data_IF_422595735339
#
_entry.id   IF_422595735339
#
_cell.length_a   1.000
_cell.length_b   1.000
_cell.length_c   1.000
_cell.angle_alpha   90.00
_cell.angle_beta   90.00
_cell.angle_gamma   90.00
#
_symmetry.space_group_name_H-M   'P 1'
#
loop_
_entity.id
_entity.type
_entity.pdbx_description
1 polymer ?
#
# COMPACT_ATOMS: atom_id res chain seq x y z
N UNK A 1 16.14 74.51 45.88
CA UNK A 1 15.50 73.41 45.75
C UNK A 1 14.33 72.97 45.06
N UNK A 2 14.39 72.28 44.63
CA UNK A 2 13.13 71.41 43.91
C UNK A 2 13.64 70.71 42.89
N UNK A 3 14.10 69.13 42.63
CA UNK A 3 14.67 68.29 41.30
C UNK A 3 13.41 68.02 40.58
N UNK A 4 13.33 68.47 39.22
CA UNK A 4 12.67 67.87 38.20
C UNK A 4 13.79 66.94 37.56
N UNK A 5 12.57 66.02 37.93
CA UNK A 5 12.53 63.97 37.39
C UNK A 5 12.35 64.49 36.05
N UNK A 6 13.66 63.50 35.51
CA UNK A 6 13.76 62.84 34.03
C UNK A 6 12.76 61.68 33.89
N UNK A 7 11.55 61.75 33.35
CA UNK A 7 10.99 60.41 32.86
C UNK A 7 11.49 60.18 31.97
N UNK A 8 12.17 58.82 31.75
CA UNK A 8 13.14 58.09 30.92
C UNK A 8 11.81 56.61 30.06
N UNK A 9 10.42 57.33 29.78
CA UNK A 9 10.17 56.62 28.55
C UNK A 9 10.91 55.32 28.07
N UNK A 10 10.94 53.97 28.96
CA UNK A 10 11.12 52.97 27.95
C UNK A 10 9.72 52.30 27.57
N UNK A 11 10.05 52.65 26.15
CA UNK A 11 9.21 52.45 25.04
C UNK A 11 10.15 50.92 24.49
N UNK A 12 9.22 49.88 25.17
CA UNK A 12 9.65 48.68 25.15
C UNK A 12 9.08 48.10 23.56
N UNK A 13 9.57 48.61 22.26
CA UNK A 13 8.98 48.07 21.12
C UNK A 13 9.68 46.46 20.76
N UNK A 14 7.88 45.81 21.38
CA UNK A 14 7.54 44.78 21.35
C UNK A 14 7.83 44.37 19.45
N UNK A 15 8.84 44.05 18.78
CA UNK A 15 9.05 43.73 17.36
C UNK A 15 8.42 42.21 17.82
N UNK A 16 7.30 41.93 17.25
CA UNK A 16 6.92 40.49 16.69
C UNK A 16 8.27 39.79 15.63
N UNK A 17 8.68 38.82 16.18
CA UNK A 17 9.61 38.37 15.74
C UNK A 17 9.22 37.44 14.25
N UNK A 18 8.19 38.00 14.07
CA UNK A 18 8.05 37.61 12.45
C UNK A 18 9.42 36.25 11.74
N UNK A 19 9.01 35.08 12.20
CA UNK A 19 10.48 34.14 11.98
C UNK A 19 10.30 33.85 10.41
N UNK A 20 11.29 35.08 9.69
CA UNK A 20 11.01 34.45 8.02
C UNK A 20 11.56 33.64 7.62
N UNK A 21 10.90 32.65 7.11
CA UNK A 21 11.19 31.63 6.32
C UNK A 21 13.02 31.49 5.84
N UNK A 22 13.91 30.68 6.09
CA UNK A 22 14.88 30.13 5.61
C UNK A 22 14.97 30.36 3.83
N UNK A 23 15.76 30.32 3.27
CA UNK A 23 15.56 30.08 2.04
C UNK A 23 15.77 29.13 1.45
N UNK A 24 16.10 28.00 2.01
CA UNK A 24 15.60 26.13 1.77
C UNK A 24 14.65 26.45 2.34
N UNK A 25 13.70 26.75 3.16
CA UNK A 25 12.33 26.53 3.56
C UNK A 25 11.79 26.97 2.46
N UNK A 26 12.43 28.39 2.12
CA UNK A 26 10.98 28.96 1.09
C UNK A 26 11.70 28.09 -0.55
N UNK A 27 12.57 27.55 -0.85
CA UNK A 27 13.03 26.81 -1.90
C UNK A 27 12.25 25.39 -1.95
N UNK A 28 12.05 24.41 -0.64
CA UNK A 28 11.26 23.63 -0.54
C UNK A 28 9.49 23.66 -0.75
N UNK A 29 9.47 24.50 -0.41
CA UNK A 29 7.81 24.99 -0.21
C UNK A 29 7.77 25.70 -1.84
N UNK A 30 8.90 26.36 -2.81
CA UNK A 30 8.62 26.46 -4.03
C UNK A 30 8.35 25.29 -4.93
N UNK A 31 9.44 24.35 -4.60
CA UNK A 31 9.34 23.00 -5.20
C UNK A 31 8.10 21.99 -5.55
N UNK A 32 7.93 22.23 -4.10
CA UNK A 32 6.46 21.35 -3.78
C UNK A 32 5.08 22.25 -4.43
N UNK A 33 5.21 23.60 -4.17
CA UNK A 33 4.19 24.06 -4.83
C UNK A 33 4.07 24.12 -6.27
N UNK A 34 4.87 24.56 -7.31
CA UNK A 34 5.24 24.33 -8.01
C UNK A 34 4.99 23.22 -8.93
N UNK A 35 5.09 21.96 -8.59
CA UNK A 35 4.92 20.20 -8.65
C UNK A 35 3.59 19.99 -8.72
N UNK A 36 2.74 20.51 -7.19
CA UNK A 36 1.32 20.49 -7.40
C UNK A 36 0.98 20.91 -8.35
N UNK A 37 1.08 22.45 -8.65
CA UNK A 37 0.62 23.37 -9.99
C UNK A 37 0.20 22.55 -10.95
N UNK A 38 1.45 22.20 -11.72
CA UNK A 38 1.53 21.11 -12.70
C UNK A 38 0.49 19.54 -12.68
N UNK A 39 0.65 18.84 -11.61
CA UNK A 39 0.06 18.18 -10.98
C UNK A 39 -1.62 17.97 -10.92
N UNK A 40 -1.55 19.24 -10.52
CA UNK A 40 -3.80 19.03 -10.01
C UNK A 40 -4.42 19.97 -11.54
N UNK A 41 -3.27 20.13 -11.79
CA UNK A 41 -3.84 20.58 -13.87
C UNK A 41 -3.30 19.50 -14.80
N UNK A 42 -3.29 17.98 -14.25
CA UNK A 42 -3.43 16.62 -15.16
C UNK A 42 -2.31 16.86 -15.85
N UNK A 43 -1.07 17.82 -15.66
CA UNK A 43 -0.02 17.30 -16.14
C UNK A 43 0.70 16.65 -15.92
N UNK A 44 0.45 15.14 -15.90
CA UNK A 44 1.18 14.07 -15.01
C UNK A 44 2.43 13.71 -15.94
N UNK A 45 2.94 13.31 -15.10
CA UNK A 45 4.42 12.45 -15.63
C UNK A 45 4.51 11.30 -16.20
N UNK A 46 5.23 10.38 -16.81
CA UNK A 46 5.17 8.86 -16.84
C UNK A 46 6.23 8.29 -15.98
N UNK A 47 5.72 7.44 -15.42
CA UNK A 47 7.00 6.99 -13.82
C UNK A 47 6.61 7.47 -12.69
N UNK A 48 7.19 7.69 -11.99
CA UNK A 48 7.28 8.00 -10.69
C UNK A 48 7.78 9.48 -10.81
N UNK A 49 6.65 10.33 -9.73
CA UNK A 49 7.56 11.35 -10.14
C UNK A 49 8.52 12.79 -9.83
N UNK A 50 8.32 13.06 -10.36
CA UNK A 50 10.39 13.80 -10.55
C UNK A 50 10.79 14.65 -9.48
N UNK A 51 9.68 15.01 -8.44
CA UNK A 51 9.78 15.60 -7.43
C UNK A 51 10.20 14.37 -6.33
N UNK A 52 10.27 13.14 -6.28
CA UNK A 52 10.62 12.48 -5.25
C UNK A 52 12.29 11.84 -5.60
N UNK A 53 12.84 11.88 -4.09
CA UNK A 53 14.20 11.33 -4.35
C UNK A 53 14.33 10.27 -4.77
N UNK A 54 15.52 10.01 -5.98
CA UNK A 54 16.27 8.86 -6.08
C UNK A 54 15.79 7.83 -4.91
N UNK A 55 16.21 8.03 -3.54
CA UNK A 55 16.08 7.36 -2.52
C UNK A 55 14.74 6.66 -2.63
N UNK A 56 13.77 7.17 -2.55
CA UNK A 56 12.27 7.14 -2.24
C UNK A 56 12.05 6.31 -3.79
N UNK A 57 12.26 6.52 -5.02
CA UNK A 57 11.81 5.52 -6.01
C UNK A 57 12.13 4.82 -5.82
N UNK A 58 13.34 4.57 -5.47
CA UNK A 58 14.34 3.01 -5.08
C UNK A 58 13.18 2.00 -4.19
N UNK A 59 12.85 2.52 -3.59
CA UNK A 59 12.66 2.16 -2.19
C UNK A 59 10.83 1.23 -3.09
N UNK A 60 10.03 2.36 -3.39
CA UNK A 60 8.78 2.43 -4.08
C UNK A 60 9.28 1.17 -5.16
N UNK A 61 10.49 1.37 -6.19
CA UNK A 61 10.32 0.20 -6.92
C UNK A 61 10.98 -0.93 -6.34
N UNK A 62 11.31 -1.03 -5.38
CA UNK A 62 11.88 -2.56 -4.76
C UNK A 62 10.24 -3.06 -3.73
N UNK A 63 9.46 -2.03 -3.36
CA UNK A 63 8.20 -2.97 -2.84
C UNK A 63 7.54 -3.04 -3.97
N UNK A 64 7.27 -2.18 -4.94
CA UNK A 64 6.73 -2.98 -6.13
C UNK A 64 6.90 -4.37 -6.51
N UNK A 65 8.39 -4.43 -6.75
CA UNK A 65 9.22 -5.48 -7.54
C UNK A 65 8.67 -6.89 -6.44
N UNK A 66 9.03 -6.53 -4.70
CA UNK A 66 8.75 -7.46 -3.88
C UNK A 66 7.07 -8.17 -3.92
N UNK A 67 6.09 -6.83 -4.48
CA UNK A 67 4.35 -7.81 -4.67
C UNK A 67 4.18 -7.99 -6.29
N UNK A 68 4.96 -7.47 -6.83
CA UNK A 68 5.39 -8.31 -8.14
C UNK A 68 5.76 -9.99 -8.28
N UNK A 69 6.53 -10.47 -7.93
CA UNK A 69 6.53 -11.81 -7.20
C UNK A 69 5.77 -12.57 -6.70
N UNK A 70 4.77 -11.69 -5.64
CA UNK A 70 3.68 -12.72 -4.86
C UNK A 70 2.81 -12.61 -5.36
N UNK A 71 1.95 -11.25 -6.41
CA UNK A 71 0.59 -10.82 -6.34
C UNK A 71 1.11 -10.81 -8.40
N UNK A 72 1.08 -11.45 -9.13
CA UNK A 72 1.51 -11.07 -10.63
C UNK A 72 0.36 -10.10 -11.09
N UNK A 73 0.64 -8.75 -11.45
CA UNK A 73 0.43 -7.66 -11.93
C UNK A 73 -1.21 -7.35 -11.38
N UNK A 74 -1.84 -7.71 -10.56
CA UNK A 74 -2.73 -7.25 -9.46
C UNK A 74 -2.29 -5.77 -8.62
N UNK A 75 -3.19 -4.88 -8.96
CA UNK A 75 -2.62 -3.62 -8.49
C UNK A 75 -3.01 -3.00 -6.73
N UNK A 76 -3.15 -4.65 -6.19
CA UNK A 76 -4.00 -4.97 -4.73
C UNK A 76 -2.53 -5.10 -4.12
N UNK A 77 -1.02 -4.54 -4.41
CA UNK A 77 -0.07 -4.32 -3.30
C UNK A 77 0.64 -3.68 -3.59
N UNK A 78 1.40 -2.80 -2.63
CA UNK A 78 2.74 -2.34 -2.78
C UNK A 78 2.09 -0.95 -2.30
N UNK A 79 2.72 -0.03 -1.55
CA UNK A 79 2.64 1.21 -1.11
C UNK A 79 1.95 2.02 -1.48
N UNK A 80 1.54 2.07 -3.28
CA UNK A 80 0.85 2.44 -4.00
C UNK A 80 -0.48 2.02 -4.13
N UNK A 81 -0.92 0.68 -3.76
CA UNK A 81 -2.00 0.13 -3.71
C UNK A 81 -3.29 1.02 -3.29
N UNK A 82 -2.83 1.64 -2.09
CA UNK A 82 -4.75 1.97 -1.13
C UNK A 82 -5.05 3.09 -1.80
N UNK A 83 -4.11 3.92 -3.09
CA UNK A 83 -4.61 5.32 -3.78
C UNK A 83 -3.22 5.91 -4.24
N UNK A 84 -3.77 7.27 -4.35
CA UNK A 84 -2.52 8.61 -5.03
C UNK A 84 -1.42 8.87 -3.56
N UNK A 85 -0.38 8.58 -3.71
CA UNK A 85 0.31 8.76 -2.15
C UNK A 85 0.64 10.36 -1.99
N UNK A 86 0.68 11.37 -3.38
CA UNK A 86 0.42 12.70 -3.39
C UNK A 86 -0.57 13.31 -3.30
N UNK A 87 -1.68 12.68 -2.89
CA UNK A 87 -3.42 13.17 -2.74
C UNK A 87 -3.17 12.67 -1.27
N UNK A 88 -3.03 10.85 -1.18
CA UNK A 88 -3.27 10.34 0.06
C UNK A 88 -5.21 10.02 0.05
N UNK A 89 -5.25 9.34 -0.99
CA UNK A 89 -6.51 9.32 -1.92
C UNK A 89 -6.95 8.17 -2.74
N UNK A 90 -7.53 7.59 -2.72
CA UNK A 90 -8.51 6.54 -3.74
C UNK A 90 -9.10 7.28 -4.84
N UNK A 91 -9.86 8.92 -4.19
CA UNK A 91 -10.84 9.19 -5.49
C UNK A 91 -10.46 10.62 -4.95
N UNK A 92 -11.14 11.48 -5.81
CA UNK A 92 -11.13 13.22 -5.36
C UNK A 92 -11.98 13.58 -6.72
N UNK A 93 -12.63 14.92 -6.68
CA UNK A 93 -13.43 15.63 -7.73
C UNK A 93 -12.50 15.11 -8.87
N UNK A 94 -13.31 15.45 -10.11
CA UNK A 94 -13.32 15.72 -11.61
C UNK A 94 -12.52 16.70 -12.12
N UNK A 95 -13.25 17.85 -10.81
CA UNK A 95 -13.20 19.25 -11.35
C UNK A 95 -12.09 19.46 -10.10
N UNK A 96 -11.19 18.90 -9.61
CA UNK A 96 -10.02 19.01 -8.90
C UNK A 96 -8.99 20.28 -9.69
N UNK A 97 -8.97 21.13 -9.23
CA UNK A 97 -7.64 21.78 -9.66
C UNK A 97 -6.82 22.45 -8.58
N UNK A 98 -5.48 23.40 -9.51
CA UNK A 98 -4.94 24.07 -7.93
C UNK A 98 -5.48 25.42 -7.72
N UNK A 99 -6.26 26.19 -8.48
CA UNK A 99 -6.90 26.98 -7.87
C UNK A 99 -7.93 26.64 -6.91
N UNK A 100 -8.84 25.35 -7.15
CA UNK A 100 -10.23 25.13 -6.77
C UNK A 100 -9.86 24.30 -4.91
N UNK A 101 -8.66 23.66 -5.26
CA UNK A 101 -7.64 22.54 -3.87
C UNK A 101 -7.75 23.62 -2.50
N UNK A 102 -7.55 24.88 -2.49
CA UNK A 102 -7.07 26.06 -1.20
C UNK A 102 -5.74 25.74 -1.08
N UNK A 103 -4.48 24.72 -2.02
CA UNK A 103 -3.64 24.44 -1.50
C UNK A 103 -2.62 25.03 -0.84
N UNK A 104 -2.16 24.49 0.37
CA UNK A 104 -1.05 25.44 1.12
C UNK A 104 0.16 24.51 1.15
N UNK A 105 1.23 25.27 1.93
CA UNK A 105 2.52 24.89 1.74
C UNK A 105 2.96 25.38 2.76
N UNK A 106 3.33 24.64 3.93
CA UNK A 106 4.37 25.00 5.59
C UNK A 106 5.58 24.13 5.38
N UNK A 107 6.90 24.96 5.55
CA UNK A 107 8.28 24.20 5.70
C UNK A 107 8.13 24.49 7.49
N UNK A 108 8.59 23.13 7.67
CA UNK A 108 9.12 22.70 9.41
C UNK A 108 10.67 22.50 9.51
N UNK A 109 10.73 22.69 10.72
CA UNK A 109 11.76 22.20 11.19
C UNK A 109 12.27 21.02 10.77
N UNK A 110 13.55 20.80 10.63
CA UNK A 110 14.35 19.48 10.11
C UNK A 110 14.18 18.90 8.50
N UNK A 111 13.63 19.96 7.65
CA UNK A 111 13.22 19.63 6.04
C UNK A 111 12.06 19.19 6.29
N UNK A 112 10.94 19.68 7.12
CA UNK A 112 9.80 18.27 6.90
C UNK A 112 9.36 19.92 6.11
N UNK A 113 7.69 19.33 5.73
CA UNK A 113 7.48 20.12 5.01
C UNK A 113 5.60 19.55 5.27
N UNK A 114 4.93 20.09 5.37
CA UNK A 114 3.33 19.84 5.29
C UNK A 114 2.84 20.92 4.49
N UNK A 115 2.11 19.76 2.94
CA UNK A 115 0.81 20.54 2.57
C UNK A 115 -0.60 20.00 2.81
N UNK A 116 -1.39 20.55 2.46
CA UNK A 116 -2.59 20.84 2.96
C UNK A 116 -3.86 21.05 1.72
N UNK A 117 -4.77 20.41 1.37
CA UNK A 117 -5.56 20.86 0.21
C UNK A 117 -6.98 20.49 0.22
N UNK A 118 -7.86 20.43 -0.72
CA UNK A 118 -9.14 20.10 -0.31
C UNK A 118 -9.56 19.09 -1.80
N UNK A 119 -10.01 18.17 -1.43
CA UNK A 119 -10.00 16.51 -2.90
C UNK A 119 -11.44 16.90 -3.36
N UNK A 120 -12.16 17.48 -2.63
CA UNK A 120 -13.88 17.81 -3.48
C UNK A 120 -14.22 19.28 -3.08
N UNK A 121 -13.92 20.24 -3.39
CA UNK A 121 -14.19 21.69 -3.65
C UNK A 121 -15.19 22.14 -3.80
N UNK A 122 -16.31 21.42 -4.38
CA UNK A 122 -17.92 21.48 -4.57
C UNK A 122 -18.64 21.21 -3.23
N UNK A 123 -18.16 19.88 -2.51
CA UNK A 123 -18.72 19.46 -1.31
C UNK A 123 -18.70 20.12 -0.09
N UNK A 124 -18.31 21.83 0.08
CA UNK A 124 -17.74 22.58 1.10
C UNK A 124 -16.66 22.26 2.37
N UNK A 125 -16.50 22.72 3.06
CA UNK A 125 -15.36 22.60 4.10
C UNK A 125 -15.38 21.61 4.76
N UNK A 126 -16.97 20.42 4.56
CA UNK A 126 -17.11 19.20 5.84
C UNK A 126 -15.72 17.95 5.33
N UNK A 127 -15.39 17.99 6.95
CA UNK A 127 -13.67 17.37 7.09
C UNK A 127 -13.35 16.27 5.74
N UNK A 128 -14.28 15.44 5.27
CA UNK A 128 -14.44 14.64 4.53
C UNK A 128 -13.55 14.69 2.97
N UNK A 129 -13.12 16.12 2.83
CA UNK A 129 -12.21 16.15 1.59
C UNK A 129 -11.15 16.85 2.13
N UNK A 130 -11.05 17.31 3.24
CA UNK A 130 -9.80 17.71 3.70
C UNK A 130 -8.64 16.72 3.65
N UNK A 131 -7.21 17.13 3.40
CA UNK A 131 -6.24 16.14 3.43
C UNK A 131 -4.83 17.28 3.78
N UNK A 132 -4.41 16.61 4.38
CA UNK A 132 -3.11 17.18 5.23
C UNK A 132 -2.01 16.00 5.17
N UNK A 133 -0.25 16.12 3.98
CA UNK A 133 0.28 15.36 3.81
C UNK A 133 1.88 15.97 4.74
N UNK A 134 2.32 15.14 5.23
CA UNK A 134 3.55 15.61 6.00
C UNK A 134 4.65 14.49 4.92
N UNK A 135 5.47 15.39 4.43
CA UNK A 135 6.81 15.46 3.50
C UNK A 135 8.32 15.27 4.50
N UNK A 136 9.27 14.52 4.36
CA UNK A 136 10.52 14.62 4.57
C UNK A 136 11.18 15.24 2.90
N UNK A 137 11.90 16.17 3.40
CA UNK A 137 12.74 16.51 1.87
C UNK A 137 13.84 16.92 1.83
N UNK A 138 14.56 16.17 0.85
CA UNK A 138 15.96 15.96 0.50
C UNK A 138 16.13 16.88 0.00
N UNK A 139 17.36 17.29 -0.11
CA UNK A 139 18.41 18.25 -1.39
C UNK A 139 19.25 17.35 -2.14
N UNK A 140 19.08 16.85 -3.62
CA UNK A 140 19.97 16.21 -4.67
C UNK A 140 19.63 17.08 -5.76
N UNK A 141 20.91 16.93 -6.13
CA UNK A 141 21.37 17.92 -6.71
C UNK A 141 21.42 19.15 -7.21
N UNK A 142 21.29 19.75 -6.27
CA UNK A 142 20.65 21.59 -5.72
C UNK A 142 18.92 21.54 -5.84
N UNK A 143 18.22 20.42 -6.35
CA UNK A 143 16.70 20.65 -6.42
C UNK A 143 15.99 20.11 -4.80
N UNK A 144 15.33 20.71 -4.36
CA UNK A 144 14.33 19.61 -3.08
C UNK A 144 13.68 18.74 -3.61
N UNK A 145 13.66 17.79 -3.01
CA UNK A 145 12.99 16.43 -3.47
C UNK A 145 11.99 15.83 -2.42
N UNK A 146 11.34 15.48 -2.37
CA UNK A 146 9.71 14.34 -1.43
C UNK A 146 11.10 13.52 -1.08
N UNK A 147 11.49 12.87 -0.16
CA UNK A 147 12.96 11.54 0.34
C UNK A 147 11.36 10.64 1.26
N UNK A 148 10.67 11.32 1.96
CA UNK A 148 9.47 10.37 2.69
C UNK A 148 8.19 10.93 2.78
N UNK A 149 7.39 10.34 3.24
CA UNK A 149 5.45 10.36 2.79
C UNK A 149 5.09 10.26 3.98
N UNK A 150 4.55 10.70 5.24
CA UNK A 150 4.04 10.40 6.65
C UNK A 150 5.16 10.58 7.69
N UNK A 151 6.32 10.72 6.98
CA UNK A 151 7.46 10.20 8.02
C UNK A 151 7.79 8.80 8.31
N UNK A 152 6.98 7.91 7.48
CA UNK A 152 6.69 6.12 7.80
C UNK A 152 6.90 5.40 6.33
N UNK A 153 6.65 5.76 5.06
CA UNK A 153 6.99 5.63 3.72
C UNK A 153 7.57 4.27 3.80
N UNK A 154 8.62 4.42 4.61
CA UNK A 154 9.67 3.24 3.94
C UNK A 154 9.71 2.65 4.93
N UNK A 155 9.11 2.61 6.64
CA UNK A 155 8.72 1.72 7.65
C UNK A 155 7.57 0.98 7.34
N UNK A 156 6.26 1.58 6.15
CA UNK A 156 5.19 0.86 5.91
C UNK A 156 5.89 -0.19 4.53
N UNK A 157 6.47 -0.17 3.83
CA UNK A 157 7.46 -0.59 2.78
C UNK A 157 7.95 -1.78 3.53
N UNK A 158 8.85 -1.53 4.40
CA UNK A 158 9.22 -2.52 4.92
C UNK A 158 8.32 -3.52 5.66
N UNK A 159 7.73 -2.84 6.50
CA UNK A 159 6.80 -3.45 6.96
C UNK A 159 6.01 -5.01 6.17
N UNK A 160 5.41 -4.49 5.05
CA UNK A 160 4.54 -5.04 4.00
C UNK A 160 5.67 -5.82 3.48
N UNK A 161 6.52 -5.41 3.04
CA UNK A 161 7.62 -6.31 2.30
C UNK A 161 8.11 -7.60 3.54
N UNK A 162 8.43 -7.52 4.66
CA UNK A 162 8.30 -8.74 6.07
C UNK A 162 7.30 -9.14 6.23
N UNK A 163 5.58 -8.89 5.72
CA UNK A 163 4.62 -9.40 6.16
C UNK A 163 4.45 -10.33 5.19
N UNK A 164 5.17 -9.65 3.06
CA UNK A 164 5.01 -10.76 2.39
C UNK A 164 5.65 -11.91 2.46
N UNK A 165 7.15 -11.49 3.31
CA UNK A 165 8.01 -13.20 2.87
C UNK A 165 7.47 -13.62 4.19
N UNK A 166 7.21 -12.87 5.43
CA UNK A 166 6.21 -14.47 6.33
C UNK A 166 5.39 -15.34 5.77
N UNK A 167 4.31 -14.17 4.76
CA UNK A 167 3.51 -14.93 4.48
C UNK A 167 3.58 -16.14 3.67
N UNK A 168 4.90 -15.85 2.78
CA UNK A 168 5.73 -17.31 2.04
C UNK A 168 5.68 -17.94 2.73
N UNK A 169 6.70 -17.58 3.86
CA UNK A 169 7.03 -18.72 4.79
C UNK A 169 6.15 -19.27 5.50
N UNK A 170 5.06 -18.74 5.78
CA UNK A 170 3.61 -19.41 6.09
C UNK A 170 3.17 -20.31 5.04
N UNK A 171 3.37 -20.21 3.81
CA UNK A 171 2.85 -20.90 2.80
C UNK A 171 3.24 -22.11 2.36
N UNK A 172 4.80 -21.85 2.54
CA UNK A 172 5.57 -23.00 2.71
C UNK A 172 5.70 -24.07 3.77
N UNK A 173 5.19 -23.38 4.98
CA UNK A 173 4.54 -23.92 6.58
C UNK A 173 3.01 -24.98 5.71
N UNK A 174 2.32 -23.78 5.46
CA UNK A 174 0.41 -24.04 5.28
C UNK A 174 0.40 -24.71 3.96
N UNK A 175 0.97 -25.39 3.28
CA UNK A 175 0.92 -26.45 2.24
C UNK A 175 0.16 -27.20 2.68
N UNK A 176 0.12 -27.60 4.00
CA UNK A 176 -0.51 -28.78 4.71
C UNK A 176 -1.67 -27.81 5.62
N UNK A 177 -1.97 -26.92 5.78
CA UNK A 177 -2.92 -26.02 6.60
C UNK A 177 -3.96 -25.17 6.68
N UNK A 178 -5.08 -26.20 6.49
CA UNK A 178 -6.46 -25.39 5.60
C UNK A 178 -7.26 -23.94 6.28
N UNK A 179 -7.00 -24.13 7.54
CA UNK A 179 -7.42 -22.85 8.34
C UNK A 179 -6.79 -21.22 7.39
N UNK A 180 -5.26 -21.61 7.56
CA UNK A 180 -4.53 -20.86 6.72
C UNK A 180 -4.86 -20.48 5.18
N UNK A 181 -5.76 -21.62 4.53
CA UNK A 181 -5.55 -21.50 3.29
C UNK A 181 -6.94 -20.61 3.05
N UNK A 182 -8.01 -20.87 3.78
CA UNK A 182 -9.36 -20.19 3.87
C UNK A 182 -9.51 -18.69 4.52
N UNK A 183 -8.65 -18.56 5.27
CA UNK A 183 -8.38 -17.27 6.06
C UNK A 183 -7.77 -16.26 4.78
N UNK A 184 -6.96 -17.04 3.66
CA UNK A 184 -6.25 -16.36 2.91
C UNK A 184 -6.89 -16.49 1.98
N UNK A 185 -8.28 -17.34 1.37
CA UNK A 185 -8.88 -17.09 0.40
C UNK A 185 -9.96 -15.92 0.72
N UNK A 186 -10.47 -15.53 2.35
CA UNK A 186 -11.58 -14.78 2.22
C UNK A 186 -10.90 -13.07 2.11
N UNK A 187 -9.62 -13.11 2.59
CA UNK A 187 -9.24 -11.81 2.84
C UNK A 187 -8.58 -11.43 1.58
N UNK A 188 -9.00 -11.00 0.60
CA UNK A 188 -7.99 -10.26 -0.61
C UNK A 188 -7.34 -11.29 -1.60
N UNK A 189 -7.31 -12.55 -1.50
CA UNK A 189 -6.08 -13.30 -2.59
C UNK A 189 -6.99 -14.19 -3.27
N UNK A 190 -8.28 -14.17 -3.30
CA UNK A 190 -8.94 -14.71 -4.63
C UNK A 190 -8.36 -14.12 -6.02
N UNK A 191 -7.70 -12.97 -5.96
CA UNK A 191 -6.90 -12.74 -7.15
C UNK A 191 -5.96 -13.92 -7.35
N UNK A 192 -5.30 -14.24 -6.39
CA UNK A 192 -4.36 -15.15 -6.90
C UNK A 192 -4.61 -16.46 -7.54
N UNK A 193 -6.12 -17.09 -7.36
CA UNK A 193 -6.64 -18.49 -7.67
C UNK A 193 -6.90 -17.46 -9.75
N UNK A 194 -7.23 -16.24 -9.36
CA UNK A 194 -7.60 -15.75 -10.85
C UNK A 194 -6.78 -15.56 -11.86
N UNK A 195 -5.41 -14.74 -11.16
CA UNK A 195 -4.35 -14.66 -12.07
C UNK A 195 -3.33 -15.42 -12.43
N UNK A 196 -3.74 -16.74 -11.43
CA UNK A 196 -2.82 -18.02 -12.09
C UNK A 196 -3.36 -18.85 -13.08
N UNK A 197 -4.58 -18.61 -12.79
CA UNK A 197 -5.62 -19.51 -14.01
C UNK A 197 -5.26 -21.03 -13.29
N UNK A 198 -5.94 -20.80 -12.28
CA UNK A 198 -6.20 -22.28 -11.22
C UNK A 198 -7.28 -23.19 -11.73
N UNK A 199 -7.10 -24.14 -12.16
CA UNK A 199 -8.45 -24.86 -12.86
C UNK A 199 -9.08 -25.31 -11.65
N UNK A 200 -10.40 -25.49 -11.49
CA UNK A 200 -11.16 -26.45 -10.79
C UNK A 200 -11.35 -27.77 -11.81
N UNK A 201 -11.34 -28.98 -11.32
CA UNK A 201 -11.31 -30.32 -12.01
C UNK A 201 -11.80 -30.79 -11.27
N UNK A 202 -13.07 -31.47 -11.80
CA UNK A 202 -14.27 -32.79 -11.18
C UNK A 202 -14.46 -33.75 -12.82
N UNK A 203 -14.27 -35.11 -12.23
CA UNK A 203 -14.62 -35.92 -12.88
C UNK A 203 -13.63 -36.35 -14.10
N UNK A 204 -13.63 -35.33 -15.21
CA UNK A 204 -13.36 -35.28 -16.78
C UNK A 204 -12.72 -34.02 -17.06
N UNK A 205 -13.91 -33.22 -16.30
CA UNK A 205 -12.93 -31.50 -16.91
C UNK A 205 -12.83 -30.94 -15.89
N UNK A 206 -11.88 -29.87 -16.74
CA UNK A 206 -11.28 -28.63 -15.62
C UNK A 206 -11.63 -27.56 -16.61
N UNK A 207 -11.90 -26.71 -15.61
CA UNK A 207 -12.29 -24.69 -16.04
C UNK A 207 -11.40 -24.68 -15.00
N UNK A 208 -10.72 -22.98 -16.06
CA UNK A 208 -9.68 -21.95 -15.40
C UNK A 208 -10.96 -21.39 -14.55
N UNK A 209 -11.00 -21.07 -13.21
CA UNK A 209 -11.59 -20.36 -11.71
C UNK A 209 -11.45 -18.97 -12.39
N UNK A 210 -12.50 -18.26 -12.68
CA UNK A 210 -12.72 -16.87 -12.72
C UNK A 210 -13.62 -15.94 -11.36
N UNK A 211 -13.11 -14.73 -11.44
CA UNK A 211 -14.19 -13.66 -10.12
C UNK A 211 -15.39 -14.62 -9.91
N UNK A 212 -16.06 -14.69 -10.70
CA UNK A 212 -17.69 -14.73 -10.32
C UNK A 212 -17.92 -16.63 -9.71
N UNK A 213 -16.92 -17.39 -10.45
CA UNK A 213 -16.65 -19.12 -9.83
C UNK A 213 -15.98 -18.89 -8.41
N UNK A 214 -15.16 -18.28 -8.18
CA UNK A 214 -14.54 -18.07 -7.22
C UNK A 214 -15.49 -18.55 -5.77
N UNK A 215 -16.25 -17.85 -4.75
CA UNK A 215 -16.98 -17.99 -3.85
C UNK A 215 -17.82 -20.13 -3.91
N UNK A 216 -18.24 -20.17 -4.67
CA UNK A 216 -18.89 -21.61 -5.00
C UNK A 216 -17.79 -22.44 -5.11
N UNK A 217 -16.52 -22.57 -5.93
CA UNK A 217 -15.44 -23.68 -5.46
C UNK A 217 -15.23 -23.56 -4.33
N UNK A 218 -15.29 -22.23 -3.37
CA UNK A 218 -14.58 -22.14 -1.82
C UNK A 218 -15.97 -22.98 -1.10
N UNK A 219 -16.95 -23.01 -1.37
CA UNK A 219 -18.31 -23.41 -0.57
C UNK A 219 -18.50 -24.63 -1.40
N UNK A 220 -18.18 -25.30 -2.60
CA UNK A 220 -18.07 -26.47 -2.50
C UNK A 220 -16.76 -27.67 -1.89
N UNK A 221 -15.71 -26.81 -2.11
CA UNK A 221 -14.41 -27.52 -0.68
C UNK A 221 -15.17 -27.52 0.54
N UNK A 222 -16.25 -26.31 1.10
CA UNK A 222 -16.31 -26.38 2.41
C UNK A 222 -16.92 -27.69 2.80
N UNK A 223 -18.21 -27.64 1.61
CA UNK A 223 -19.36 -28.44 1.89
C UNK A 223 -18.61 -30.18 1.68
N UNK A 224 -17.99 -30.15 0.74
CA UNK A 224 -17.36 -31.76 0.90
C UNK A 224 -16.94 -32.01 2.05
N UNK A 225 -15.70 -31.04 2.33
CA UNK A 225 -15.05 -31.70 3.55
C UNK A 225 -15.03 -31.28 4.89
N UNK A 226 -16.28 -30.17 5.19
CA UNK A 226 -16.31 -29.39 6.19
C UNK A 226 -18.03 -29.69 6.66
N UNK A 227 -18.19 -29.34 8.18
CA UNK A 227 -19.76 -29.32 8.30
C UNK A 227 -19.42 -28.25 9.53
N UNK A 228 -20.27 -26.83 9.29
CA UNK A 228 -20.82 -26.14 10.72
C UNK A 228 -21.21 -27.30 11.59
N UNK A 229 -21.56 -27.14 13.06
CA UNK A 229 -21.74 -28.01 14.28
C UNK A 229 -22.95 -26.88 14.81
N UNK A 230 -23.65 -27.12 15.99
CA UNK A 230 -24.62 -26.92 16.44
C UNK A 230 -24.32 -25.70 17.25
N UNK A 231 -22.64 -25.32 17.50
CA UNK A 231 -22.18 -24.30 18.10
C UNK A 231 -21.31 -23.43 17.49
N UNK A 232 -21.78 -23.47 15.94
CA UNK A 232 -21.40 -22.19 14.95
C UNK A 232 -19.34 -22.83 15.10
N UNK A 233 -19.11 -24.10 15.37
CA UNK A 233 -17.49 -24.75 15.00
C UNK A 233 -17.67 -25.02 13.55
N UNK A 234 -16.26 -25.27 13.47
CA UNK A 234 -16.38 -26.20 11.93
C UNK A 234 -15.41 -27.37 12.33
N UNK A 235 -15.78 -28.45 11.90
CA UNK A 235 -15.43 -29.92 12.31
C UNK A 235 -15.36 -29.94 10.81
N UNK A 236 -14.21 -31.04 10.90
CA UNK A 236 -13.59 -31.67 9.16
C UNK A 236 -14.54 -33.15 8.95
N UNK A 237 -14.82 -33.43 7.88
CA UNK A 237 -15.87 -34.40 7.59
C UNK A 237 -14.67 -35.44 7.28
N UNK A 238 -13.47 -34.89 6.23
CA UNK A 238 -12.41 -35.79 5.53
C UNK A 238 -11.63 -34.60 5.51
N UNK A 239 -10.51 -35.50 5.55
CA UNK A 239 -9.31 -34.90 5.83
C UNK A 239 -8.95 -34.72 4.57
N UNK A 240 -8.57 -33.29 3.93
CA UNK A 240 -8.44 -32.87 2.63
C UNK A 240 -6.80 -32.90 2.32
N UNK A 241 -6.15 -33.16 3.55
CA UNK A 241 -4.61 -33.69 2.86
C UNK A 241 -4.37 -34.95 3.74
N UNK A 242 -3.61 -35.97 2.92
CA UNK A 242 -2.86 -37.21 3.67
C UNK A 242 -2.07 -36.99 5.46
N UNK A 243 -2.33 -37.32 5.78
CA UNK A 243 -1.68 -37.98 7.06
C UNK A 243 -0.54 -39.19 7.47
N UNK A 244 0.53 -38.84 7.99
CA UNK A 244 1.24 -37.65 7.99
C UNK A 244 1.48 -36.82 6.59
N UNK A 245 1.77 -35.53 6.60
CA UNK A 245 2.07 -34.60 5.58
C UNK A 245 3.27 -34.98 4.78
N UNK A 246 3.25 -35.24 3.46
CA UNK A 246 4.85 -35.78 2.87
C UNK A 246 5.81 -34.55 3.11
N UNK A 247 6.66 -34.85 3.81
CA UNK A 247 7.92 -33.86 3.99
C UNK A 247 8.57 -33.46 2.39
N UNK A 248 8.23 -32.72 1.99
CA UNK A 248 8.94 -31.71 0.70
C UNK A 248 10.40 -31.29 0.70
N UNK A 249 11.11 -32.29 -0.09
CA UNK A 249 12.04 -31.36 -0.42
C UNK A 249 12.31 -30.00 -0.56
N UNK A 250 14.04 -29.02 -0.34
CA UNK A 250 13.61 -27.82 -0.78
C UNK A 250 13.88 -27.76 -2.92
N UNK A 251 12.26 -27.45 -2.72
CA UNK A 251 11.93 -27.40 -4.66
C UNK A 251 12.63 -26.41 -5.37
N UNK A 252 12.79 -26.60 -6.28
CA UNK A 252 13.43 -26.02 -7.47
C UNK A 252 12.60 -25.84 -8.06
N UNK A 253 12.80 -24.46 -9.27
CA UNK A 253 11.62 -23.63 -10.39
C UNK A 253 11.16 -25.15 -11.28
N UNK A 254 9.95 -25.01 -11.33
CA UNK A 254 9.16 -25.84 -12.13
C UNK A 254 8.96 -27.43 -11.40
N UNK A 255 8.97 -27.35 -9.96
CA UNK A 255 8.86 -28.40 -9.19
C UNK A 255 7.04 -28.82 -9.26
N UNK A 256 6.41 -29.77 -9.84
CA UNK A 256 5.22 -29.98 -8.95
C UNK A 256 4.84 -30.80 -8.04
N UNK A 257 3.88 -30.64 -7.53
CA UNK A 257 3.91 -31.84 -6.10
C UNK A 257 2.03 -31.68 -6.18
N UNK A 258 1.32 -32.59 -5.66
CA UNK A 258 0.03 -33.09 -4.76
C UNK A 258 -0.09 -33.36 -3.91
N UNK A 259 -1.20 -32.44 -3.54
CA UNK A 259 -1.29 -32.46 -1.98
C UNK A 259 -3.17 -32.14 -1.86
N UNK A 260 -3.25 -33.42 -1.41
CA UNK A 260 -4.82 -33.54 -1.31
C UNK A 260 -5.25 -33.33 -2.37
N UNK A 261 -6.76 -32.37 -2.39
CA UNK A 261 -7.30 -32.12 -3.77
C UNK A 261 -6.08 -31.04 -4.45
N UNK A 262 -5.02 -30.70 -4.05
CA UNK A 262 -4.55 -29.19 -4.61
C UNK A 262 -3.38 -29.82 -5.56
N UNK A 263 -3.24 -29.36 -6.36
CA UNK A 263 -1.87 -29.74 -7.57
C UNK A 263 -1.37 -28.17 -7.34
N UNK A 264 0.23 -28.31 -7.22
CA UNK A 264 0.96 -27.09 -7.37
C UNK A 264 2.19 -27.35 -8.36
N UNK A 265 2.73 -25.98 -8.23
CA UNK A 265 3.92 -25.60 -9.37
C UNK A 265 4.64 -24.88 -8.47
N UNK A 266 5.87 -24.89 -8.14
CA UNK A 266 6.90 -23.93 -7.03
C UNK A 266 7.62 -23.00 -8.96
N UNK A 267 6.85 -21.75 -8.79
CA UNK A 267 7.76 -20.96 -9.62
C UNK A 267 7.59 -19.22 -8.54
N UNK A 268 8.91 -18.98 -9.83
CA UNK A 268 9.15 -17.71 -9.16
C UNK A 268 9.80 -17.70 -7.53
N UNK A 269 10.17 -18.64 -7.03
CA UNK A 269 10.51 -19.48 -5.52
C UNK A 269 9.26 -18.94 -4.59
N UNK A 270 8.40 -19.32 -5.16
CA UNK A 270 6.49 -19.56 -4.60
C UNK A 270 6.07 -21.24 -5.07
N UNK A 271 5.38 -21.48 -4.06
CA UNK A 271 4.18 -22.68 -4.55
C UNK A 271 3.10 -22.18 -4.96
N UNK A 272 2.43 -22.37 -6.16
CA UNK A 272 1.11 -21.81 -6.77
C UNK A 272 0.18 -22.93 -6.86
N UNK A 273 -0.30 -22.67 -6.40
CA UNK A 273 -2.09 -23.72 -6.74
C UNK A 273 -2.25 -23.47 -8.21
N UNK A 274 -2.08 -24.78 -9.45
CA UNK A 274 -2.51 -25.12 -10.71
C UNK A 274 -3.89 -25.70 -10.36
N UNK A 275 -4.30 -26.43 -9.56
CA UNK A 275 -5.45 -27.54 -10.46
C UNK A 275 -5.94 -27.39 -8.36
N UNK A 276 -7.62 -27.76 -8.60
CA UNK A 276 -7.99 -27.77 -7.80
C UNK A 276 -9.27 -29.50 -7.76
N UNK A 277 -9.02 -30.27 -7.45
CA UNK A 277 -9.52 -31.98 -7.73
C UNK A 277 -10.71 -32.77 -6.76
N UNK A 278 -12.17 -31.22 -7.02
CA UNK A 278 -12.94 -31.55 -6.20
C UNK A 278 -13.93 -33.01 -6.99
#
# INVERSE_FOLDING_TARGET
MKIFLKSILFLSILFPYFLYATNDQQAQIRAVTDYYTRYLNQEYEQGWPSIFSSRLIKALDDNINHCRKFIRNANICGYTADGDLLLNAQDYSENLNFANSKFLAISKPNNQLVVSFMLFPEEGEEDEGNREINFTMAKENNQWKIDDIESSAYASMDSENAALIEYNQSLENALFDLQTIFEIAESHYFELFINNQTKICAEQSCKVINSDSVSGVFQKIFDKYYRKTTDDTVETIHPLFPQPLPKLSTPKEGDTTKVGIFSWIYKNNLWIITEINL
#
